data_IF_743743103759
#
_entry.id   IF_743743103759
#
_cell.length_a   1.000
_cell.length_b   1.000
_cell.length_c   1.000
_cell.angle_alpha   90.00
_cell.angle_beta   90.00
_cell.angle_gamma   90.00
#
_symmetry.space_group_name_H-M   'P 1'
#
loop_
_entity.id
_entity.type
_entity.pdbx_description
1 polymer ?
#
# COMPACT_ATOMS: atom_id res chain seq x y z
N UNK A 1 0.41 8.71 -36.79
CA UNK A 1 0.57 10.10 -35.66
C UNK A 1 -0.36 10.72 -35.15
N UNK A 2 -2.09 10.11 -35.25
CA UNK A 2 -3.05 10.24 -34.38
C UNK A 2 -2.66 9.59 -33.37
N UNK A 3 -2.94 8.32 -33.35
CA UNK A 3 -2.77 7.58 -31.92
C UNK A 3 -1.85 7.56 -30.91
N UNK A 4 -0.55 8.51 -30.76
CA UNK A 4 -0.19 8.79 -29.74
C UNK A 4 -0.73 10.18 -28.98
N UNK A 5 -1.48 11.19 -29.61
CA UNK A 5 -2.21 11.85 -29.22
C UNK A 5 -3.26 12.08 -28.45
N UNK A 6 -3.52 11.08 -28.71
CA UNK A 6 -5.67 10.94 -28.53
C UNK A 6 -5.12 9.89 -26.84
N UNK A 7 -3.56 8.88 -26.80
CA UNK A 7 -2.79 8.07 -25.65
C UNK A 7 -3.16 9.11 -24.64
N UNK A 8 -2.01 10.54 -24.85
CA UNK A 8 -2.33 11.47 -23.96
C UNK A 8 -3.15 12.09 -23.43
N UNK A 9 -3.92 12.53 -24.37
CA UNK A 9 -5.38 12.65 -24.25
C UNK A 9 -5.83 12.09 -22.85
N UNK A 10 -6.34 10.84 -22.57
CA UNK A 10 -6.57 9.78 -21.64
C UNK A 10 -5.42 10.04 -20.81
N UNK A 11 -4.52 10.43 -20.82
CA UNK A 11 -3.35 10.09 -19.60
C UNK A 11 -3.70 11.56 -18.89
N UNK A 12 -3.86 12.36 -19.06
CA UNK A 12 -3.68 13.53 -17.83
C UNK A 12 -5.80 13.71 -17.70
N UNK A 13 -6.80 13.17 -18.41
CA UNK A 13 -8.00 13.63 -18.25
C UNK A 13 -8.58 12.18 -17.19
N UNK A 14 -7.68 10.79 -16.83
CA UNK A 14 -8.45 10.31 -15.88
C UNK A 14 -8.33 10.70 -14.42
N UNK A 15 -7.31 11.81 -14.51
CA UNK A 15 -7.02 12.28 -13.16
C UNK A 15 -8.41 13.51 -13.20
N UNK A 16 -8.84 14.38 -14.36
CA UNK A 16 -9.72 15.12 -14.07
C UNK A 16 -11.15 15.00 -14.91
N UNK A 17 -11.33 13.64 -14.97
CA UNK A 17 -12.96 13.68 -15.32
C UNK A 17 -13.45 12.98 -14.64
N UNK A 18 -12.55 12.22 -13.21
CA UNK A 18 -13.41 12.00 -11.77
C UNK A 18 -13.96 13.81 -10.85
N UNK A 19 -13.38 14.64 -11.35
CA UNK A 19 -13.56 15.79 -10.69
C UNK A 19 -14.88 16.10 -11.03
N UNK A 20 -15.48 16.20 -12.59
CA UNK A 20 -17.06 16.72 -12.96
C UNK A 20 -17.99 15.57 -12.47
N UNK A 21 -17.31 14.02 -12.80
CA UNK A 21 -18.76 13.66 -12.11
C UNK A 21 -18.86 13.37 -10.66
N UNK A 22 -18.86 13.82 -9.45
CA UNK A 22 -18.86 14.33 -8.27
C UNK A 22 -19.92 15.91 -8.09
N UNK A 23 -20.15 15.81 -9.86
CA UNK A 23 -20.65 17.71 -9.85
C UNK A 23 -21.75 17.63 -10.89
N UNK A 24 -22.11 16.28 -11.56
CA UNK A 24 -23.35 15.92 -11.67
C UNK A 24 -24.56 14.71 -11.75
N UNK A 25 -25.01 15.28 -10.53
CA UNK A 25 -26.15 14.66 -9.96
C UNK A 25 -26.72 15.26 -9.47
N UNK A 26 -27.00 16.96 -9.79
CA UNK A 26 -28.34 17.61 -9.73
C UNK A 26 -28.32 18.93 -11.13
N UNK A 27 -28.77 18.87 -11.92
CA UNK A 27 -29.33 20.06 -12.80
C UNK A 27 -30.31 19.57 -13.59
N UNK A 28 -31.06 19.98 -13.46
CA UNK A 28 -32.03 20.49 -14.66
C UNK A 28 -32.13 21.82 -15.07
N UNK A 29 -32.41 21.61 -16.79
CA UNK A 29 -32.73 22.78 -17.48
C UNK A 29 -32.08 24.47 -17.39
N UNK A 30 -30.97 24.50 -18.43
CA UNK A 30 -31.03 25.70 -19.11
C UNK A 30 -31.31 27.53 -18.65
N UNK A 31 -30.60 28.28 -19.25
CA UNK A 31 -29.30 28.37 -20.07
C UNK A 31 -28.81 29.58 -20.16
N UNK A 32 -27.75 30.11 -20.81
CA UNK A 32 -26.72 31.45 -21.45
C UNK A 32 -25.75 31.90 -21.01
N UNK A 33 -24.45 31.96 -21.71
CA UNK A 33 -23.16 32.38 -21.25
C UNK A 33 -23.11 33.53 -20.51
N UNK A 34 -21.79 33.58 -19.98
CA UNK A 34 -20.89 34.53 -20.28
C UNK A 34 -18.96 34.16 -20.49
N UNK A 35 -18.81 35.13 -21.25
CA UNK A 35 -17.35 35.02 -21.30
C UNK A 35 -16.10 34.82 -20.17
N UNK A 36 -14.94 34.12 -20.31
CA UNK A 36 -13.92 34.00 -20.06
C UNK A 36 -13.03 35.08 -19.12
N UNK A 37 -13.44 35.50 -18.42
CA UNK A 37 -12.20 35.93 -17.27
C UNK A 37 -13.39 35.89 -15.27
N UNK A 38 -13.30 34.89 -14.95
CA UNK A 38 -13.43 34.73 -14.04
C UNK A 38 -13.57 33.00 -13.42
N UNK A 39 -12.55 32.63 -13.75
CA UNK A 39 -12.38 31.03 -13.11
C UNK A 39 -10.80 30.93 -12.57
N UNK A 40 -11.29 31.79 -11.30
CA UNK A 40 -10.07 31.74 -10.19
C UNK A 40 -10.46 32.29 -8.87
N UNK A 41 -11.58 31.64 -8.33
CA UNK A 41 -11.48 31.70 -6.73
C UNK A 41 -12.29 30.26 -6.03
N UNK A 42 -12.34 29.73 -6.85
CA UNK A 42 -13.77 28.30 -6.30
C UNK A 42 -12.98 26.95 -6.12
N UNK A 43 -11.30 26.79 -6.38
CA UNK A 43 -10.65 25.49 -5.74
C UNK A 43 -10.90 25.76 -4.13
N UNK A 44 -12.14 25.06 -3.41
CA UNK A 44 -12.58 25.39 -1.92
C UNK A 44 -11.42 23.55 -1.73
N UNK A 45 -10.04 23.36 -1.87
CA UNK A 45 -9.90 22.36 -1.03
C UNK A 45 -10.72 21.68 -0.27
N UNK A 46 -11.30 20.61 -0.55
CA UNK A 46 -12.11 20.09 0.37
C UNK A 46 -11.44 18.94 1.20
N UNK A 47 -10.40 19.65 2.22
CA UNK A 47 -9.97 18.54 3.38
C UNK A 47 -11.31 18.18 3.60
N UNK A 48 -11.13 16.46 3.39
CA UNK A 48 -11.90 15.73 4.21
C UNK A 48 -11.29 15.32 5.65
N UNK A 49 -11.58 16.56 6.64
CA UNK A 49 -11.54 16.15 7.89
C UNK A 49 -12.27 15.22 8.05
N UNK A 50 -12.06 14.33 8.36
CA UNK A 50 -13.22 12.87 8.72
C UNK A 50 -12.23 12.72 9.73
N UNK A 51 -13.24 12.64 11.13
CA UNK A 51 -12.30 11.77 11.91
C UNK A 51 -12.15 10.47 12.26
N UNK A 52 -12.93 9.45 11.39
CA UNK A 52 -12.53 8.24 10.98
C UNK A 52 -11.57 7.64 10.66
N UNK A 53 -11.12 9.16 9.57
CA UNK A 53 -9.35 8.56 9.22
C UNK A 53 -8.68 8.51 10.28
N UNK A 54 -8.69 9.25 11.35
CA UNK A 54 -7.68 9.58 12.59
C UNK A 54 -8.04 8.35 13.03
N UNK A 55 -9.08 7.93 13.53
CA UNK A 55 -9.34 6.80 14.26
C UNK A 55 -8.84 4.88 13.71
N UNK A 56 -8.55 5.43 12.17
CA UNK A 56 -8.10 4.01 11.74
C UNK A 56 -6.72 4.07 12.06
N UNK A 57 -5.99 5.03 12.05
CA UNK A 57 -4.18 5.30 12.42
C UNK A 57 -3.98 5.60 13.49
N UNK A 58 -4.61 5.61 14.78
CA UNK A 58 -4.70 5.40 15.86
C UNK A 58 -4.68 4.03 16.58
N UNK A 59 -5.50 2.90 15.53
CA UNK A 59 -5.53 1.76 15.54
C UNK A 59 -4.72 0.95 14.64
N UNK A 60 -3.73 1.43 13.70
CA UNK A 60 -2.80 0.61 13.35
C UNK A 60 -1.37 1.04 13.48
N UNK A 61 -1.21 2.16 14.47
CA UNK A 61 -0.04 2.79 14.61
C UNK A 61 0.13 2.04 16.56
N UNK A 62 -1.43 2.08 17.00
CA UNK A 62 -1.19 0.74 18.04
C UNK A 62 -0.81 -0.97 18.00
N UNK A 63 -1.44 -1.01 16.69
CA UNK A 63 -1.51 -2.56 16.38
C UNK A 63 -0.26 -2.96 15.46
N UNK A 64 0.51 -2.22 15.38
CA UNK A 64 2.45 -2.80 14.82
C UNK A 64 3.24 -2.78 15.92
N UNK A 65 3.43 -3.89 16.13
CA UNK A 65 4.44 -4.39 17.49
C UNK A 65 5.73 -4.39 16.40
N UNK A 66 7.23 -3.36 16.42
CA UNK A 66 8.08 -3.45 15.67
C UNK A 66 8.98 -4.52 16.81
N UNK A 67 9.98 -5.19 16.23
CA UNK A 67 11.05 -5.54 17.06
C UNK A 67 11.92 -4.51 17.87
N UNK A 68 11.49 -4.77 19.22
CA UNK A 68 12.41 -4.31 20.10
C UNK A 68 13.62 -5.45 20.54
N UNK A 69 14.96 -4.58 20.58
CA UNK A 69 16.54 -5.29 20.93
C UNK A 69 16.41 -5.65 22.46
N UNK A 70 16.54 -7.18 22.75
CA UNK A 70 16.56 -7.80 23.92
C UNK A 70 15.54 -8.30 24.08
N UNK A 71 13.88 -8.39 23.25
CA UNK A 71 12.90 -9.26 23.51
C UNK A 71 13.06 -10.56 23.41
N UNK A 72 12.79 -11.89 23.33
CA UNK A 72 13.21 -12.57 22.77
C UNK A 72 11.91 -13.20 21.47
N UNK A 73 13.09 -13.16 20.14
CA UNK A 73 12.62 -12.86 18.80
C UNK A 73 11.11 -13.77 18.97
N UNK A 74 9.49 -13.30 18.02
CA UNK A 74 8.67 -14.42 17.84
C UNK A 74 8.78 -14.69 16.67
N UNK A 75 10.33 -15.07 16.21
CA UNK A 75 9.95 -15.73 15.02
C UNK A 75 11.13 -16.69 14.93
N UNK A 76 11.25 -17.78 14.63
CA UNK A 76 12.51 -18.38 14.26
C UNK A 76 13.12 -18.90 13.22
N UNK A 77 13.59 -18.81 12.65
CA UNK A 77 14.25 -19.37 11.29
C UNK A 77 15.43 -20.55 11.88
N UNK A 78 15.40 -21.42 10.60
CA UNK A 78 15.43 -22.84 10.60
C UNK A 78 17.10 -22.66 10.44
N UNK A 79 17.75 -22.12 9.15
CA UNK A 79 19.10 -21.74 8.97
C UNK A 79 19.36 -20.30 9.72
N UNK A 80 20.88 -20.54 9.57
CA UNK A 80 21.29 -19.30 10.16
C UNK A 80 20.63 -18.15 9.20
N UNK A 81 19.98 -16.87 9.88
CA UNK A 81 18.99 -15.85 8.85
C UNK A 81 20.66 -15.17 7.83
N UNK A 82 20.06 -14.67 6.63
CA UNK A 82 21.24 -14.17 6.43
C UNK A 82 21.94 -12.82 6.73
N UNK A 83 21.18 -12.34 7.47
CA UNK A 83 21.55 -10.96 8.51
C UNK A 83 21.85 -11.07 9.72
N UNK A 84 21.88 -12.79 10.42
CA UNK A 84 22.52 -12.89 11.65
C UNK A 84 24.05 -13.10 11.08
N UNK A 85 24.46 -12.11 11.94
CA UNK A 85 25.76 -11.80 12.39
C UNK A 85 26.20 -12.59 12.89
N UNK A 86 25.93 -13.23 14.37
CA UNK A 86 26.66 -14.36 15.31
C UNK A 86 27.44 -15.17 14.34
N UNK A 87 26.36 -15.91 12.93
CA UNK A 87 26.66 -16.80 12.30
C UNK A 87 27.55 -16.77 11.13
N UNK A 88 29.10 -17.15 10.82
CA UNK A 88 30.36 -17.00 10.25
C UNK A 88 29.75 -17.75 8.97
N UNK A 89 29.34 -17.27 8.02
CA UNK A 89 28.81 -17.90 6.43
C UNK A 89 28.66 -16.79 5.17
N UNK A 90 29.17 -16.97 4.01
CA UNK A 90 28.78 -16.55 2.90
C UNK A 90 27.23 -16.66 2.43
N UNK A 91 26.86 -15.26 2.19
CA UNK A 91 25.34 -14.85 1.71
C UNK A 91 25.31 -15.67 0.41
N UNK A 92 24.80 -16.98 0.38
CA UNK A 92 24.06 -17.83 -0.79
C UNK A 92 22.68 -17.11 -1.24
N UNK A 93 22.81 -16.50 -2.55
CA UNK A 93 21.31 -16.61 -2.89
C UNK A 93 20.26 -17.59 -2.90
N UNK A 94 20.71 -18.71 -2.37
CA UNK A 94 20.08 -19.78 -2.32
C UNK A 94 19.08 -20.60 -1.32
N UNK A 95 18.63 -18.94 -0.49
CA UNK A 95 17.77 -19.35 0.92
C UNK A 95 16.70 -19.07 0.61
N UNK A 96 16.43 -18.21 -0.29
CA UNK A 96 14.91 -17.74 -0.38
C UNK A 96 14.39 -18.52 -0.96
N UNK A 97 12.61 -18.93 -0.68
CA UNK A 97 11.83 -19.66 -1.01
C UNK A 97 10.70 -18.73 -1.71
N UNK A 98 9.45 -19.14 -2.23
CA UNK A 98 8.44 -18.20 -2.29
C UNK A 98 7.53 -18.53 -0.95
N UNK A 99 7.26 -16.86 -0.63
CA UNK A 99 6.29 -16.91 0.55
C UNK A 99 5.10 -17.46 1.25
N UNK A 100 5.04 -18.14 2.07
CA UNK A 100 4.24 -18.83 2.43
C UNK A 100 3.14 -17.90 3.24
N UNK A 101 1.92 -18.10 3.02
CA UNK A 101 1.08 -17.00 3.18
C UNK A 101 -0.10 -17.91 4.12
N UNK A 102 -0.54 -17.52 5.24
CA UNK A 102 -1.58 -18.52 5.79
C UNK A 102 -2.51 -17.31 6.41
N UNK A 103 -3.99 -17.96 5.92
CA UNK A 103 -4.79 -16.72 6.11
C UNK A 103 -5.50 -17.48 7.27
N UNK A 104 -5.84 -16.58 8.56
CA UNK A 104 -6.32 -17.29 9.80
C UNK A 104 -8.04 -16.47 9.75
N UNK A 105 -8.62 -17.68 9.82
CA UNK A 105 -9.68 -16.95 8.80
C UNK A 105 -11.12 -17.31 10.35
N UNK A 106 -10.61 -17.36 11.50
CA UNK A 106 -11.59 -17.40 12.84
C UNK A 106 -12.98 -16.89 12.94
N UNK A 107 -12.23 -15.14 12.84
CA UNK A 107 -13.36 -14.59 12.63
C UNK A 107 -14.28 -14.13 11.54
N UNK A 108 -14.37 -15.00 10.74
CA UNK A 108 -15.26 -15.00 9.53
C UNK A 108 -16.40 -16.44 9.78
N UNK A 109 -15.72 -17.18 10.75
CA UNK A 109 -16.53 -18.21 11.16
C UNK A 109 -17.67 -17.71 12.12
N UNK A 110 -17.14 -16.69 12.93
CA UNK A 110 -17.70 -16.33 14.05
C UNK A 110 -18.74 -15.59 13.75
N UNK A 111 -18.72 -14.68 12.23
CA UNK A 111 -19.72 -13.66 11.27
C UNK A 111 -20.60 -14.35 10.49
N UNK A 112 -20.67 -15.35 10.59
CA UNK A 112 -21.54 -16.60 9.97
C UNK A 112 -22.98 -16.54 10.60
N UNK A 113 -24.42 -17.03 9.69
CA UNK A 113 -25.49 -17.02 9.78
C UNK A 113 -26.33 -16.14 9.98
N UNK A 114 -25.82 -14.90 9.93
CA UNK A 114 -26.42 -13.38 9.92
C UNK A 114 -27.31 -13.33 8.49
N UNK A 115 -27.08 -13.46 7.38
CA UNK A 115 -28.11 -13.75 6.22
C UNK A 115 -26.96 -14.45 5.52
N UNK A 116 -27.76 -15.46 4.56
CA UNK A 116 -27.56 -15.66 3.00
C UNK A 116 -26.48 -15.51 2.70
N UNK A 117 -27.09 -14.24 2.19
CA UNK A 117 -25.78 -13.45 1.13
C UNK A 117 -24.28 -12.99 1.59
N UNK A 118 -24.55 -13.05 2.93
CA UNK A 118 -22.60 -12.53 3.51
C UNK A 118 -22.46 -13.98 3.89
N UNK A 119 -23.10 -15.06 4.25
CA UNK A 119 -22.58 -16.52 4.05
C UNK A 119 -21.72 -17.09 3.19
N UNK A 120 -22.43 -16.83 1.64
CA UNK A 120 -21.99 -17.17 0.23
C UNK A 120 -20.85 -16.34 0.23
N UNK A 121 -20.65 -15.04 0.50
CA UNK A 121 -19.53 -13.99 0.56
C UNK A 121 -18.00 -14.50 1.51
N UNK A 122 -18.45 -15.13 2.56
CA UNK A 122 -17.87 -15.55 3.42
C UNK A 122 -17.00 -16.71 2.47
N UNK A 123 -17.77 -18.09 1.62
CA UNK A 123 -17.36 -18.81 1.14
C UNK A 123 -16.38 -18.46 -0.13
N UNK A 124 -16.93 -17.42 -1.35
CA UNK A 124 -15.95 -16.87 -1.83
C UNK A 124 -14.95 -16.49 -1.01
N UNK A 125 -14.78 -15.85 -0.16
CA UNK A 125 -13.50 -15.53 0.30
C UNK A 125 -12.32 -16.49 0.53
N UNK A 126 -13.15 -17.45 1.46
CA UNK A 126 -12.35 -18.50 1.12
C UNK A 126 -11.76 -19.25 0.45
N UNK A 127 -12.72 -19.60 -0.64
CA UNK A 127 -12.91 -21.16 -1.47
C UNK A 127 -12.03 -20.20 -2.63
N UNK A 128 -11.71 -19.37 -3.27
CA UNK A 128 -11.47 -18.53 -4.18
C UNK A 128 -10.30 -17.08 -3.74
N UNK A 129 -10.70 -16.35 -3.47
CA UNK A 129 -10.21 -14.54 -2.86
C UNK A 129 -8.85 -15.14 -2.16
N UNK A 130 -9.05 -15.90 -1.01
CA UNK A 130 -8.10 -15.84 -0.30
C UNK A 130 -6.89 -16.90 -0.80
N UNK A 131 -6.79 -18.01 -0.88
CA UNK A 131 -6.26 -18.61 -2.33
C UNK A 131 -5.19 -18.06 -3.44
N UNK A 132 -5.96 -17.31 -3.99
CA UNK A 132 -5.84 -16.45 -5.48
C UNK A 132 -4.64 -15.29 -4.76
N UNK A 133 -4.92 -14.68 -3.63
CA UNK A 133 -4.26 -13.51 -3.13
C UNK A 133 -3.10 -14.21 -2.57
N UNK A 134 -3.32 -15.23 -1.58
CA UNK A 134 -1.82 -15.76 -1.64
C UNK A 134 -0.99 -16.36 -2.46
N UNK A 135 -1.02 -16.99 -3.50
CA UNK A 135 -0.84 -17.22 -5.07
C UNK A 135 -0.05 -16.65 -5.95
N UNK A 136 -0.87 -15.34 -5.87
CA UNK A 136 0.02 -14.03 -6.72
C UNK A 136 1.10 -13.57 -5.58
N UNK A 137 0.75 -13.38 -4.57
CA UNK A 137 1.94 -12.81 -3.99
C UNK A 137 3.74 -13.86 -3.89
N UNK A 138 2.70 -15.49 -3.38
CA UNK A 138 3.81 -16.33 -3.39
C UNK A 138 4.57 -16.50 -5.11
N UNK A 139 3.78 -16.01 -5.80
CA UNK A 139 4.48 -16.16 -6.94
C UNK A 139 5.87 -15.10 -6.92
N UNK A 140 5.31 -14.18 -6.82
CA UNK A 140 5.79 -12.39 -7.12
C UNK A 140 7.09 -12.12 -5.63
N UNK A 141 6.44 -12.70 -4.78
CA UNK A 141 8.27 -12.72 -3.61
C UNK A 141 8.45 -14.12 -2.86
N UNK A 142 10.06 -14.07 -2.90
CA UNK A 142 10.44 -14.98 -2.36
C UNK A 142 11.52 -14.39 -0.91
N UNK A 143 11.01 -15.18 0.52
CA UNK A 143 11.49 -14.88 1.77
C UNK A 143 12.87 -15.66 2.34
N UNK A 144 13.37 -15.62 3.14
CA UNK A 144 14.00 -16.60 3.88
C UNK A 144 12.83 -17.35 4.94
N UNK A 145 12.81 -18.34 4.59
CA UNK A 145 11.16 -19.24 5.24
C UNK A 145 11.65 -19.70 7.31
N UNK A 146 10.67 -18.69 7.92
CA UNK A 146 10.51 -19.03 8.95
C UNK A 146 10.07 -20.35 9.45
N UNK A 147 10.85 -21.27 9.96
CA UNK A 147 10.38 -22.69 10.39
C UNK A 147 9.27 -22.37 11.72
N UNK A 148 9.02 -21.41 12.79
CA UNK A 148 8.28 -21.22 13.38
C UNK A 148 7.62 -19.72 13.88
N UNK A 149 6.78 -18.90 13.66
CA UNK A 149 5.76 -17.94 13.89
C UNK A 149 5.11 -17.86 15.52
N UNK A 150 5.47 -17.34 16.47
CA UNK A 150 4.81 -17.19 17.58
C UNK A 150 4.19 -16.08 17.53
N UNK A 151 2.41 -16.22 17.53
CA UNK A 151 1.74 -14.68 17.56
C UNK A 151 1.29 -14.76 18.91
N UNK A 152 1.31 -13.63 19.83
CA UNK A 152 0.90 -13.34 21.06
C UNK A 152 -0.30 -13.42 20.67
N UNK A 153 -1.18 -13.81 21.97
CA UNK A 153 -2.66 -13.61 22.37
C UNK A 153 -3.39 -12.21 21.84
N UNK A 154 -1.61 -10.78 22.60
CA UNK A 154 -2.56 -9.52 22.31
C UNK A 154 -1.86 -8.98 21.23
N UNK A 155 -1.37 -9.86 20.29
CA UNK A 155 -1.34 -9.01 18.64
C UNK A 155 -2.41 -8.31 18.42
N UNK A 156 -1.59 -7.33 17.25
CA UNK A 156 -2.49 -6.76 16.47
C UNK A 156 -3.69 -6.17 17.09
N UNK A 157 -3.35 -5.77 18.47
CA UNK A 157 -4.11 -4.51 19.31
C UNK A 157 -5.39 -5.28 20.04
N UNK A 158 -5.21 -6.76 20.13
CA UNK A 158 -6.69 -7.68 19.80
C UNK A 158 -7.26 -7.94 19.39
N UNK A 159 -7.00 -7.07 17.99
CA UNK A 159 -8.24 -7.62 16.77
C UNK A 159 -8.28 -8.95 16.29
N UNK A 160 -7.48 -9.79 16.73
CA UNK A 160 -6.94 -10.78 16.52
C UNK A 160 -8.15 -12.52 16.97
N UNK A 161 -8.89 -12.07 18.72
CA UNK A 161 -9.77 -12.22 19.43
C UNK A 161 -9.14 -13.95 19.47
N UNK A 162 -8.17 -13.97 19.95
CA UNK A 162 -7.16 -15.25 20.23
C UNK A 162 -7.40 -15.57 21.54
N UNK A 163 -7.75 -16.78 22.21
CA UNK A 163 -8.22 -17.78 23.34
C UNK A 163 -6.67 -17.64 24.36
N UNK A 164 -5.51 -17.82 23.54
CA UNK A 164 -4.11 -18.27 23.86
C UNK A 164 -2.89 -17.46 22.69
N UNK A 165 -1.96 -17.58 23.03
CA UNK A 165 -0.76 -17.57 21.92
C UNK A 165 -1.07 -18.54 20.54
N UNK A 166 -0.98 -18.46 19.68
CA UNK A 166 -1.24 -19.35 18.46
C UNK A 166 0.81 -19.47 18.16
N UNK A 167 0.88 -20.57 17.45
CA UNK A 167 2.26 -21.21 17.04
C UNK A 167 1.65 -21.46 15.72
N UNK A 168 2.60 -21.09 14.32
CA UNK A 168 2.31 -21.42 12.96
C UNK A 168 3.72 -22.12 12.59
N UNK A 169 4.13 -23.29 12.05
CA UNK A 169 4.85 -23.76 11.32
C UNK A 169 4.88 -23.37 9.65
N UNK A 170 6.10 -23.67 9.37
CA UNK A 170 5.79 -23.99 8.14
C UNK A 170 5.27 -22.95 7.13
N UNK A 171 5.28 -21.24 8.03
CA UNK A 171 4.42 -19.94 7.39
C UNK A 171 5.23 -18.84 7.70
N UNK A 172 5.66 -18.49 6.70
CA UNK A 172 6.14 -16.21 6.45
C UNK A 172 5.35 -15.48 6.74
N UNK A 173 4.08 -15.44 6.69
CA UNK A 173 3.17 -14.50 6.58
C UNK A 173 1.57 -15.31 7.22
N UNK A 174 1.40 -14.66 8.38
CA UNK A 174 0.05 -15.05 9.26
C UNK A 174 -0.77 -14.03 8.63
N UNK A 175 -1.88 -13.75 8.28
CA UNK A 175 -2.95 -12.41 7.85
C UNK A 175 -4.11 -13.23 8.57
N UNK A 176 -4.87 -12.20 9.72
CA UNK A 176 -5.81 -12.37 9.95
C UNK A 176 -6.82 -12.01 9.41
N UNK A 177 -8.11 -12.44 9.36
CA UNK A 177 -9.26 -12.44 8.29
C UNK A 177 -10.66 -12.06 9.23
N UNK A 178 -10.80 -10.57 9.22
CA UNK A 178 -12.01 -10.33 9.25
C UNK A 178 -13.21 -9.85 8.67
N UNK A 179 -14.28 -9.74 8.36
CA UNK A 179 -15.34 -8.95 7.92
C UNK A 179 -16.36 -8.62 8.92
N UNK A 180 -16.13 -7.78 10.26
CA UNK A 180 -16.79 -6.80 10.43
C UNK A 180 -17.22 -5.70 10.20
N UNK A 181 -18.76 -5.38 10.28
CA UNK A 181 -18.70 -3.86 10.36
C UNK A 181 -18.12 -2.72 11.68
N UNK A 182 -17.39 -2.08 11.54
CA UNK A 182 -16.39 -1.48 12.11
C UNK A 182 -16.14 -0.30 11.93
N UNK A 183 -16.77 1.22 12.29
CA UNK A 183 -16.57 2.55 12.05
C UNK A 183 -15.72 2.88 12.56
N UNK A 184 -14.67 2.28 13.53
CA UNK A 184 -13.40 2.46 13.58
C UNK A 184 -11.87 2.21 12.44
N UNK A 185 -12.42 1.03 11.77
CA UNK A 185 -12.00 0.98 10.82
C UNK A 185 -12.75 1.41 8.81
N UNK A 186 -13.53 2.01 9.21
CA UNK A 186 -13.89 2.84 8.35
C UNK A 186 -15.12 1.63 7.37
N UNK A 187 -15.23 0.82 8.10
CA UNK A 187 -16.29 -0.62 7.29
C UNK A 187 -17.18 -0.21 8.21
N UNK A 188 -18.36 1.01 7.27
CA UNK A 188 -19.52 1.44 7.57
C UNK A 188 -20.68 0.87 6.58
N UNK A 189 -22.08 0.76 7.44
CA UNK A 189 -22.97 0.21 6.09
C UNK A 189 -24.08 1.30 5.69
N UNK A 190 -24.20 1.80 4.24
CA UNK A 190 -24.58 2.25 3.67
C UNK A 190 -23.72 2.59 2.13
N UNK A 191 -24.89 3.85 1.25
CA UNK A 191 -24.70 3.64 0.02
C UNK A 191 -23.97 5.06 0.10
N UNK A 192 -22.86 5.20 0.55
CA UNK A 192 -22.26 6.83 0.41
C UNK A 192 -20.67 6.17 0.38
N UNK A 193 -19.56 6.55 0.06
CA UNK A 193 -18.16 6.33 -0.55
C UNK A 193 -17.34 6.19 0.96
N UNK A 194 -16.65 4.67 0.96
CA UNK A 194 -16.29 4.15 1.87
C UNK A 194 -15.17 3.11 2.34
N UNK A 195 -14.82 2.97 2.88
CA UNK A 195 -13.54 1.50 2.79
C UNK A 195 -13.88 0.20 2.28
N UNK A 196 -13.84 -0.44 1.59
CA UNK A 196 -13.85 -1.85 0.84
C UNK A 196 -13.32 -3.01 1.73
N UNK A 197 -12.48 -2.87 2.06
CA UNK A 197 -11.29 -3.49 2.55
C UNK A 197 -10.29 -2.41 3.56
N UNK A 198 -9.72 -2.97 4.55
CA UNK A 198 -8.62 -2.66 5.44
C UNK A 198 -7.51 -3.77 5.88
N UNK A 199 -5.96 -3.32 5.15
CA UNK A 199 -5.21 -4.10 6.19
C UNK A 199 -4.04 -3.24 6.40
N UNK A 200 -3.07 -3.72 7.24
CA UNK A 200 -2.13 -3.19 7.77
C UNK A 200 -1.12 -4.32 8.51
N UNK A 201 -0.16 -4.38 8.78
CA UNK A 201 0.85 -5.46 9.98
C UNK A 201 0.86 -5.25 11.12
N UNK A 202 1.19 -5.99 12.01
CA UNK A 202 0.64 -5.73 13.25
C UNK A 202 1.87 -6.36 14.17
N UNK A 203 2.53 -7.69 13.38
CA UNK A 203 3.87 -8.02 13.94
C UNK A 203 4.77 -7.59 13.24
N UNK A 204 6.40 -7.79 13.45
CA UNK A 204 7.08 -8.28 12.46
C UNK A 204 8.50 -9.04 13.16
N UNK A 205 9.67 -9.59 12.44
CA UNK A 205 10.56 -10.45 12.80
C UNK A 205 11.26 -9.61 13.26
N UNK A 206 12.48 -10.31 14.07
CA UNK A 206 14.29 -9.70 14.26
C UNK A 206 14.73 -8.41 13.00
N UNK A 207 14.61 -8.77 12.16
CA UNK A 207 14.62 -7.64 11.18
C UNK A 207 13.70 -7.01 10.62
N UNK A 208 12.19 -6.21 10.74
CA UNK A 208 11.29 -5.96 10.62
C UNK A 208 10.70 -6.10 9.67
N UNK A 209 11.02 -7.28 9.59
CA UNK A 209 10.05 -8.37 8.46
C UNK A 209 8.68 -8.24 8.60
N UNK A 210 7.56 -7.42 8.28
CA UNK A 210 6.18 -7.99 8.76
C UNK A 210 5.96 -9.71 8.50
N UNK A 211 5.38 -10.09 9.66
CA UNK A 211 4.72 -11.61 9.85
C UNK A 211 3.73 -11.67 10.41
N UNK A 212 3.15 -11.04 10.89
CA UNK A 212 1.61 -10.67 10.98
C UNK A 212 0.85 -9.99 10.95
N UNK A 213 -0.09 -9.94 10.20
CA UNK A 213 -0.89 -8.65 9.47
C UNK A 213 -2.64 -9.11 9.94
N UNK A 214 -2.84 -7.87 9.62
CA UNK A 214 -4.71 -7.97 9.82
C UNK A 214 -5.64 -7.62 8.32
N UNK A 215 -6.51 -7.86 7.50
CA UNK A 215 -7.24 -7.34 7.08
C UNK A 215 -9.00 -7.68 7.37
N UNK A 216 -9.64 -6.52 6.67
CA UNK A 216 -11.54 -6.69 6.73
C UNK A 216 -11.41 -6.42 5.90
N UNK A 217 -12.56 -7.27 5.32
CA UNK A 217 -13.29 -7.18 4.41
C UNK A 217 -14.39 -6.41 4.47
N UNK A 218 -15.45 -5.49 4.03
CA UNK A 218 -16.30 -4.82 4.20
C UNK A 218 -17.84 -5.49 3.85
N UNK A 219 -17.97 -6.76 3.88
CA UNK A 219 -18.82 -7.76 2.99
C UNK A 219 -20.48 -7.47 2.87
N UNK A 220 -20.67 -6.24 4.03
CA UNK A 220 -22.32 -5.66 3.66
C UNK A 220 -22.32 -4.27 2.45
N UNK A 221 -21.33 -4.01 2.04
CA UNK A 221 -21.14 -3.38 0.40
C UNK A 221 -21.28 -4.69 -0.47
N UNK A 222 -21.84 -3.87 -2.04
CA UNK A 222 -22.04 -4.46 -3.16
C UNK A 222 -20.82 -4.72 -3.61
N UNK A 223 -20.24 -6.38 -3.42
CA UNK A 223 -19.21 -7.24 -3.43
C UNK A 223 -19.02 -7.34 -4.81
N UNK A 224 -17.84 -7.67 -5.67
CA UNK A 224 -18.21 -7.70 -7.47
C UNK A 224 -17.80 -8.84 -7.32
N UNK A 225 -17.32 -9.71 -8.94
CA UNK A 225 -17.14 -10.89 -8.49
C UNK A 225 -15.66 -11.31 -8.03
N UNK A 226 -15.25 -12.50 -7.90
CA UNK A 226 -14.13 -13.05 -7.36
C UNK A 226 -13.02 -12.13 -7.53
N UNK A 227 -12.93 -11.77 -8.97
CA UNK A 227 -11.31 -11.08 -9.69
C UNK A 227 -11.30 -9.74 -8.94
N UNK A 228 -12.46 -8.87 -8.94
CA UNK A 228 -12.27 -7.64 -7.66
C UNK A 228 -11.95 -7.82 -6.60
N UNK A 229 -12.43 -8.66 -5.84
CA UNK A 229 -12.20 -9.17 -4.93
C UNK A 229 -10.70 -9.67 -4.55
N UNK A 230 -10.07 -10.48 -5.06
CA UNK A 230 -8.83 -10.70 -5.25
C UNK A 230 -7.50 -9.79 -5.46
N UNK A 231 -8.65 -8.71 -6.54
CA UNK A 231 -7.47 -7.64 -6.75
C UNK A 231 -7.51 -6.77 -5.01
N UNK A 232 -8.54 -6.73 -5.03
CA UNK A 232 -8.51 -5.47 -3.81
C UNK A 232 -7.70 -5.88 -2.71
N UNK A 233 -8.05 -7.06 -2.11
CA UNK A 233 -7.71 -7.94 -1.29
C UNK A 233 -5.85 -7.96 -1.40
N UNK A 234 -5.33 -8.17 -2.67
CA UNK A 234 -4.03 -8.30 -2.67
C UNK A 234 -3.11 -6.55 -3.07
N UNK A 235 -4.00 -5.45 -3.36
CA UNK A 235 -3.77 -4.46 -3.04
C UNK A 235 -3.74 -4.31 -1.06
N UNK A 236 -5.00 -4.82 -0.59
CA UNK A 236 -4.66 -4.78 0.74
C UNK A 236 -3.65 -5.68 1.63
N UNK A 237 -2.93 -6.31 1.18
CA UNK A 237 -1.92 -7.37 1.71
C UNK A 237 -0.59 -6.93 1.32
N UNK A 238 -0.94 -5.85 0.34
CA UNK A 238 0.74 -5.26 -0.68
C UNK A 238 0.53 -4.23 0.92
N UNK A 239 -0.08 -3.12 1.80
CA UNK A 239 -0.32 -2.96 2.98
C UNK A 239 0.67 -3.67 4.05
N UNK A 240 0.10 -4.82 3.64
CA UNK A 240 0.57 -5.67 5.22
C UNK A 240 2.05 -6.08 4.93
N UNK A 241 2.39 -6.25 3.60
CA UNK A 241 3.91 -6.60 3.14
C UNK A 241 4.48 -5.33 3.37
N UNK A 242 3.83 -4.42 3.89
CA UNK A 242 4.79 -2.98 4.39
C UNK A 242 4.94 -1.44 3.00
N UNK A 243 4.13 -1.66 2.17
CA UNK A 243 4.20 -0.72 1.12
C UNK A 243 3.47 0.53 1.85
N UNK A 244 4.06 1.62 2.48
CA UNK A 244 3.16 2.77 2.89
C UNK A 244 4.56 3.33 3.10
N UNK A 245 4.61 5.06 3.15
CA UNK A 245 5.22 5.67 3.67
C UNK A 245 5.84 5.52 4.91
N UNK A 246 5.26 5.43 5.44
CA UNK A 246 5.40 4.99 7.46
C UNK A 246 5.89 3.52 7.59
N UNK A 247 5.99 2.99 6.36
CA UNK A 247 7.00 1.53 6.53
C UNK A 247 8.62 1.81 6.27
N UNK A 248 8.85 2.57 5.55
CA UNK A 248 10.30 3.00 4.90
C UNK A 248 11.31 3.59 6.00
N UNK A 249 11.07 3.61 7.33
CA UNK A 249 11.69 3.87 8.37
C UNK A 249 12.56 2.23 8.54
N UNK A 250 11.74 1.20 8.67
CA UNK A 250 12.05 0.03 8.71
C UNK A 250 13.02 -0.68 7.75
N UNK A 251 13.30 -0.13 6.88
CA UNK A 251 13.79 -0.89 5.23
C UNK A 251 15.26 -1.01 6.02
N UNK A 252 16.02 -2.20 5.42
CA UNK A 252 17.22 -2.52 5.87
C UNK A 252 18.02 -2.76 4.13
N UNK A 253 19.06 -2.75 4.19
CA UNK A 253 19.92 -2.89 3.12
C UNK A 253 19.83 -4.23 2.65
N UNK A 254 19.69 -4.91 1.72
CA UNK A 254 19.43 -5.84 0.76
C UNK A 254 20.65 -6.86 1.41
N UNK A 255 21.93 -6.57 1.08
CA UNK A 255 22.96 -7.67 0.91
C UNK A 255 23.65 -7.21 2.32
N UNK A 256 23.36 -5.98 3.56
CA UNK A 256 23.98 -6.12 4.62
C UNK A 256 23.45 -6.68 5.91
N UNK A 257 21.99 -6.22 5.81
CA UNK A 257 21.13 -6.29 6.61
C UNK A 257 20.82 -5.45 7.62
N UNK A 258 22.00 -4.45 7.37
CA UNK A 258 21.99 -3.19 8.18
C UNK A 258 20.46 -2.42 8.37
N UNK A 259 19.97 -1.64 8.97
CA UNK A 259 18.53 -0.78 9.05
C UNK A 259 18.87 0.36 8.33
N UNK A 260 18.50 1.20 6.84
CA UNK A 260 18.59 1.84 6.02
C UNK A 260 18.53 3.96 7.30
N UNK A 261 17.77 3.40 8.42
CA UNK A 261 17.50 4.19 9.44
C UNK A 261 18.17 4.11 10.29
N UNK A 262 18.73 5.52 11.27
CA UNK A 262 19.84 5.02 12.00
C UNK A 262 18.20 4.73 13.49
N UNK A 263 19.19 3.53 14.85
CA UNK A 263 17.97 3.30 15.57
C UNK A 263 19.23 4.01 17.08
N UNK A 264 18.30 4.22 17.96
CA UNK A 264 16.54 4.20 18.52
C UNK A 264 16.58 5.62 17.59
N UNK A 265 15.03 5.27 16.91
CA UNK A 265 13.95 6.07 16.10
C UNK A 265 14.45 7.30 17.08
N UNK A 266 14.62 8.35 16.24
CA UNK A 266 14.40 9.79 16.90
C UNK A 266 12.95 10.32 15.99
N UNK A 267 12.17 10.77 17.04
CA UNK A 267 11.04 11.80 16.35
C UNK A 267 11.59 13.08 16.05
N UNK A 268 11.07 13.02 15.19
CA UNK A 268 11.34 14.56 13.98
C UNK A 268 9.54 15.80 13.71
N UNK A 269 10.11 16.59 14.07
CA UNK A 269 8.78 17.61 14.13
C UNK A 269 9.02 17.28 12.02
N UNK A 270 7.71 16.67 11.18
CA UNK A 270 7.81 16.62 10.09
C UNK A 270 6.00 17.48 9.67
N UNK A 271 6.48 18.14 8.42
CA UNK A 271 5.44 18.73 7.41
C UNK A 271 5.13 17.43 6.70
N UNK A 272 3.52 16.82 6.90
CA UNK A 272 3.07 15.47 6.23
C UNK A 272 2.32 16.34 4.63
N UNK A 273 2.07 15.72 4.06
CA UNK A 273 1.27 15.70 3.13
C UNK A 273 0.44 16.58 2.68
N UNK A 274 -0.72 16.80 4.09
CA UNK A 274 -1.33 17.90 3.89
C UNK A 274 -1.17 19.33 4.52
N UNK A 275 0.19 19.35 4.86
CA UNK A 275 0.40 20.31 5.30
C UNK A 275 0.49 20.38 6.97
N UNK A 276 -0.12 19.53 7.52
CA UNK A 276 0.22 19.48 9.16
C UNK A 276 1.53 19.61 9.34
N UNK A 277 1.53 19.31 10.70
CA UNK A 277 3.39 19.25 11.68
C UNK A 277 3.00 18.03 12.53
N UNK A 278 3.45 17.38 12.68
CA UNK A 278 2.85 16.04 13.37
C UNK A 278 5.17 15.40 13.73
N UNK A 279 4.94 15.09 15.10
CA UNK A 279 6.14 14.42 15.69
C UNK A 279 5.69 13.11 15.11
N UNK A 280 7.09 12.28 13.71
CA UNK A 280 6.47 10.84 13.52
C UNK A 280 8.04 11.28 13.65
N UNK A 281 8.56 9.17 13.51
CA UNK A 281 9.60 8.36 13.92
C UNK A 281 10.21 9.04 12.43
N UNK A 282 11.79 9.53 12.50
CA UNK A 282 12.50 10.22 11.32
C UNK A 282 13.28 9.20 10.58
N UNK A 283 13.19 9.29 9.16
CA UNK A 283 13.50 8.18 7.98
C UNK A 283 14.64 8.70 7.55
N UNK A 284 15.99 7.80 7.28
CA UNK A 284 16.70 8.07 6.23
C UNK A 284 16.22 9.20 5.13
N UNK A 285 17.07 9.91 5.03
CA UNK A 285 16.39 11.00 3.35
C UNK A 285 17.06 10.76 2.33
N UNK A 286 18.03 9.45 2.46
CA UNK A 286 18.53 8.38 1.09
C UNK A 286 16.79 7.38 0.78
N UNK A 287 16.15 7.29 1.93
CA UNK A 287 15.18 6.54 1.90
C UNK A 287 13.64 6.67 1.32
N UNK A 288 13.32 8.59 1.79
CA UNK A 288 12.20 8.87 1.85
C UNK A 288 12.67 10.33 1.60
N UNK A 289 12.13 10.75 0.30
CA UNK A 289 12.85 12.62 0.09
C UNK A 289 10.98 13.41 0.51
N UNK A 290 11.37 14.30 1.12
CA UNK A 290 9.90 15.42 0.36
C UNK A 290 10.31 15.99 -0.01
N UNK A 291 9.54 16.55 -1.33
CA UNK A 291 9.30 16.97 -2.71
C UNK A 291 8.30 17.51 -2.67
N UNK A 292 8.11 18.84 -3.53
CA UNK A 292 7.09 20.06 -3.78
C UNK A 292 6.89 20.37 -5.36
N UNK A 293 5.83 20.26 -5.81
CA UNK A 293 5.24 20.47 -7.07
C UNK A 293 5.13 21.84 -7.20
N UNK A 294 5.53 22.21 -9.00
CA UNK A 294 5.05 23.26 -9.06
C UNK A 294 4.07 24.27 -8.36
N UNK A 295 3.24 23.62 -8.62
CA UNK A 295 1.44 23.90 -7.95
C UNK A 295 1.62 24.08 -6.34
N UNK A 296 3.11 23.74 -5.65
CA UNK A 296 3.29 24.32 -4.17
C UNK A 296 2.48 22.85 -3.13
N UNK A 297 2.39 21.59 -3.93
CA UNK A 297 1.80 20.06 -3.61
C UNK A 297 3.12 19.65 -3.21
N UNK A 298 2.60 19.30 -1.34
CA UNK A 298 3.53 18.58 -0.92
C UNK A 298 3.57 16.65 -1.70
N UNK A 299 4.26 16.35 -1.55
CA UNK A 299 4.58 14.21 -1.62
C UNK A 299 6.27 14.40 -0.77
N UNK A 300 6.15 12.81 -0.92
CA UNK A 300 7.45 12.33 -0.18
C UNK A 300 7.42 11.16 -1.57
N UNK A 301 8.71 11.07 -1.67
CA UNK A 301 9.29 9.66 -2.91
C UNK A 301 10.22 9.04 -2.09
N UNK A 302 10.06 7.48 -2.25
CA UNK A 302 10.85 6.61 -1.95
C UNK A 302 11.76 6.46 -2.78
N UNK A 303 12.88 6.62 -2.19
CA UNK A 303 14.23 7.01 -3.04
C UNK A 303 14.99 6.27 -3.37
N UNK A 304 15.23 4.50 -2.61
CA UNK A 304 15.71 3.74 -2.64
C UNK A 304 16.81 3.41 -4.05
N UNK A 305 17.52 2.75 -4.25
CA UNK A 305 18.18 2.29 -5.41
C UNK A 305 17.87 1.11 -6.34
N UNK A 306 16.92 0.55 -6.26
CA UNK A 306 16.51 -0.46 -7.19
C UNK A 306 14.87 0.21 -7.79
N UNK A 307 13.88 1.02 -6.29
CA UNK A 307 12.88 1.46 -6.96
C UNK A 307 13.23 2.32 -7.96
N UNK A 308 14.31 3.40 -7.31
CA UNK A 308 14.97 4.40 -8.30
C UNK A 308 15.42 4.08 -9.95
N UNK A 309 15.81 2.87 -9.97
CA UNK A 309 16.09 2.51 -11.26
C UNK A 309 15.12 1.48 -11.79
N UNK A 310 14.05 1.13 -11.57
CA UNK A 310 12.86 0.80 -11.87
C UNK A 310 12.18 1.78 -12.24
N UNK A 311 11.16 2.95 -11.46
CA UNK A 311 10.94 4.09 -12.09
C UNK A 311 11.52 4.76 -12.61
N UNK A 312 12.98 4.67 -13.23
CA UNK A 312 13.70 5.57 -14.46
C UNK A 312 13.32 4.85 -15.73
N UNK A 313 13.33 3.58 -15.24
CA UNK A 313 13.07 2.66 -16.43
C UNK A 313 11.53 2.67 -17.15
N UNK A 314 10.64 2.66 -16.25
CA UNK A 314 9.17 2.70 -16.30
C UNK A 314 8.65 3.92 -17.01
N UNK A 315 9.47 5.40 -16.54
CA UNK A 315 9.13 6.32 -17.65
C UNK A 315 10.39 6.80 -18.36
N UNK A 316 11.72 6.27 -18.27
CA UNK A 316 12.76 6.79 -19.44
C UNK A 316 12.58 7.90 -19.16
N UNK A 317 13.29 8.35 -17.77
CA UNK A 317 13.91 9.48 -17.15
C UNK A 317 15.04 9.16 -16.22
N UNK A 318 16.06 9.31 -16.73
CA UNK A 318 16.95 9.50 -15.55
C UNK A 318 17.21 10.25 -14.39
N UNK A 319 16.42 11.22 -14.50
CA UNK A 319 16.62 12.30 -13.89
C UNK A 319 15.44 11.93 -12.42
N UNK A 320 15.06 11.16 -12.34
CA UNK A 320 13.70 10.33 -10.99
C UNK A 320 14.42 9.78 -10.05
N UNK A 321 14.23 10.25 -8.88
CA UNK A 321 15.21 9.64 -7.50
C UNK A 321 14.20 8.62 -6.84
N UNK A 322 13.53 8.27 -7.37
CA UNK A 322 12.54 7.26 -6.74
C UNK A 322 10.99 7.12 -7.30
N UNK A 323 10.17 6.52 -6.56
CA UNK A 323 8.68 6.26 -6.62
C UNK A 323 7.87 7.47 -5.68
N UNK A 324 7.22 8.31 -6.41
CA UNK A 324 6.19 9.65 -5.47
C UNK A 324 5.18 8.61 -5.20
N UNK A 325 4.65 8.59 -3.96
CA UNK A 325 3.41 8.40 -2.96
C UNK A 325 2.64 9.28 -3.51
N UNK A 326 1.23 8.98 -2.73
CA UNK A 326 0.08 10.04 -3.34
C UNK A 326 0.17 10.98 -1.96
N UNK A 327 -0.31 12.12 -2.52
CA UNK A 327 -0.31 13.25 -1.72
C UNK A 327 -1.69 13.99 -1.43
N UNK A 328 -2.83 13.07 -1.51
CA UNK A 328 -4.13 13.34 -1.48
C UNK A 328 -4.44 12.84 -0.19
N UNK A 329 -5.32 13.23 0.57
CA UNK A 329 -5.72 12.84 2.17
C UNK A 329 -6.58 11.53 2.08
N UNK A 330 -6.48 10.33 1.13
CA UNK A 330 -6.88 9.28 1.30
C UNK A 330 -6.48 8.26 2.64
N UNK A 331 -5.65 8.67 3.33
CA UNK A 331 -5.30 7.68 4.48
C UNK A 331 -4.92 8.76 5.46
N UNK A 332 -4.83 8.87 6.49
CA UNK A 332 -4.26 10.04 7.55
C UNK A 332 -2.28 9.86 7.43
N UNK A 333 -1.97 9.29 6.61
CA UNK A 333 -0.27 9.34 6.83
C UNK A 333 0.34 10.02 6.56
N UNK A 334 1.42 10.51 7.06
CA UNK A 334 1.81 11.94 6.67
C UNK A 334 2.94 11.72 5.40
N UNK A 335 3.32 10.42 5.11
CA UNK A 335 3.87 10.16 3.94
C UNK A 335 3.32 9.97 3.28
N UNK A 336 2.47 9.24 2.82
CA UNK A 336 1.47 8.78 1.65
C UNK A 336 1.27 7.27 2.26
N UNK A 337 0.13 6.62 1.90
CA UNK A 337 -0.09 4.92 2.25
C UNK A 337 0.21 4.45 0.61
N UNK A 338 0.31 5.13 -0.66
CA UNK A 338 -0.33 4.85 -1.82
C UNK A 338 0.73 5.15 -3.25
N UNK A 339 1.46 4.19 -4.18
CA UNK A 339 1.59 4.90 -5.07
C UNK A 339 0.61 6.12 -5.90
N UNK A 340 1.65 7.37 -5.94
CA UNK A 340 0.93 8.52 -6.70
C UNK A 340 0.15 8.05 -8.12
N UNK A 341 -1.38 8.36 -7.90
CA UNK A 341 -2.12 7.85 -8.88
C UNK A 341 -2.10 8.80 -10.34
N UNK A 342 -1.97 9.85 -10.60
CA UNK A 342 -0.85 10.46 -11.45
C UNK A 342 -0.05 10.07 -12.47
N UNK A 343 0.95 9.52 -11.82
CA UNK A 343 1.89 8.37 -12.32
C UNK A 343 2.37 7.13 -12.33
N UNK A 344 1.18 6.64 -11.73
CA UNK A 344 0.69 5.12 -11.26
C UNK A 344 -0.84 4.89 -11.41
N UNK A 345 -1.47 5.19 -12.26
CA UNK A 345 -2.85 4.55 -12.55
C UNK A 345 -3.58 3.34 -12.85
N UNK A 346 -2.40 2.58 -13.25
CA UNK A 346 -2.79 1.01 -13.64
C UNK A 346 -2.09 0.11 -12.57
N UNK A 347 -1.20 0.92 -11.35
CA UNK A 347 -0.95 0.19 -9.98
C UNK A 347 -1.75 -0.86 -9.09
N UNK A 348 -1.16 -1.93 -8.83
CA UNK A 348 -2.28 -1.87 -8.13
C UNK A 348 -2.30 -1.80 -6.85
N UNK A 349 -1.04 -1.02 -6.34
CA UNK A 349 -0.95 -0.02 -5.51
C UNK A 349 -1.67 1.51 -5.56
N UNK A 350 -1.98 1.51 -6.39
CA UNK A 350 -2.67 2.90 -6.43
C UNK A 350 -3.89 3.53 -5.60
N UNK A 351 -4.05 4.44 -5.19
CA UNK A 351 -5.35 4.89 -4.58
C UNK A 351 -6.96 4.64 -4.84
N UNK A 352 -7.02 4.16 -5.94
CA UNK A 352 -8.39 4.39 -6.84
C UNK A 352 -8.47 3.16 -7.19
N UNK A 353 -9.26 1.78 -6.39
CA UNK A 353 -9.72 0.72 -7.87
C UNK A 353 -10.29 1.01 -8.86
N UNK A 354 -10.15 0.33 -9.85
CA UNK A 354 -10.68 0.33 -10.92
C UNK A 354 -10.45 -0.96 -11.76
N UNK A 355 -11.48 -0.98 -12.53
CA UNK A 355 -11.43 -2.34 -13.67
C UNK A 355 -9.84 -2.20 -14.51
N UNK A 356 -9.15 -1.49 -14.64
CA UNK A 356 -8.07 -1.41 -15.28
C UNK A 356 -6.37 -0.71 -14.14
N UNK A 357 -6.84 -0.82 -13.15
CA UNK A 357 -6.15 -0.40 -12.30
C UNK A 357 -5.36 -1.54 -11.36
N UNK A 358 -4.85 -2.16 -11.40
CA UNK A 358 -4.87 -3.35 -10.66
C UNK A 358 -3.51 -4.74 -10.96
N UNK A 359 -2.84 -3.54 -11.72
CA UNK A 359 -1.27 -4.56 -11.94
C UNK A 359 -0.25 -4.73 -11.18
N UNK A 360 0.07 -5.87 -10.72
CA UNK A 360 1.02 -6.10 -9.95
C UNK A 360 2.20 -5.17 -11.00
N UNK A 361 3.11 -4.36 -10.66
CA UNK A 361 3.98 -3.61 -11.64
C UNK A 361 5.35 -4.33 -11.42
N UNK A 362 6.43 -3.82 -11.92
CA UNK A 362 7.97 -3.56 -11.20
C UNK A 362 7.74 -2.49 -10.33
N UNK A 363 7.34 -1.56 -10.40
CA UNK A 363 7.48 -0.85 -9.49
C UNK A 363 6.83 -1.05 -7.95
N UNK A 364 6.00 -1.92 -8.09
CA UNK A 364 5.41 -2.33 -6.65
C UNK A 364 6.51 -3.58 -6.46
N UNK A 365 7.16 -4.15 -7.17
CA UNK A 365 7.54 -5.10 -6.72
C UNK A 365 9.07 -4.49 -6.23
N UNK A 366 9.63 -3.69 -7.35
CA UNK A 366 11.10 -3.16 -6.56
C UNK A 366 11.26 -2.24 -5.25
N UNK A 367 9.64 -1.85 -4.74
CA UNK A 367 9.41 -0.94 -3.60
C UNK A 367 9.41 -2.02 -2.55
N UNK A 368 9.14 -3.43 -2.67
CA UNK A 368 8.91 -4.35 -1.75
C UNK A 368 10.55 -4.97 -1.63
N UNK A 369 11.08 -5.28 -2.46
CA UNK A 369 12.89 -5.31 -2.70
C UNK A 369 13.41 -4.80 -1.94
N UNK A 370 13.49 -3.38 -2.18
CA UNK A 370 14.03 -2.61 -1.44
C UNK A 370 13.62 -2.30 0.05
N UNK A 371 12.78 -2.90 0.34
CA UNK A 371 12.57 -3.04 2.31
C UNK A 371 13.79 -3.83 2.27
N UNK A 372 14.62 -4.71 1.87
CA UNK A 372 15.46 -5.74 2.40
C UNK A 372 14.93 -6.58 2.48
N UNK A 373 13.93 -7.09 2.54
CA UNK A 373 12.84 -8.53 3.15
C UNK A 373 12.80 -9.94 2.06
N UNK A 374 12.38 -8.61 1.00
CA UNK A 374 12.01 -10.16 -0.16
C UNK A 374 12.58 -9.59 -1.25
N UNK A 375 12.83 -10.78 -1.83
CA UNK A 375 13.32 -11.16 -3.08
C UNK A 375 11.81 -11.09 -4.18
N UNK A 376 12.44 -10.48 -5.48
CA UNK A 376 11.45 -10.09 -6.43
C UNK A 376 11.52 -11.08 -7.60
N UNK A 377 10.29 -11.64 -7.55
CA UNK A 377 10.43 -11.94 -9.08
C UNK A 377 9.76 -11.24 -9.95
N UNK A 378 10.47 -10.79 -11.12
CA UNK A 378 10.32 -9.41 -11.79
C UNK A 378 9.12 -10.59 -12.89
N UNK A 379 9.11 -11.52 -13.13
CA UNK A 379 8.67 -12.24 -14.52
C UNK A 379 7.22 -12.33 -13.84
N UNK A 380 6.83 -12.32 -12.78
CA UNK A 380 5.15 -12.44 -12.22
C UNK A 380 4.63 -11.26 -12.19
N UNK A 381 5.64 -10.01 -12.87
CA UNK A 381 4.87 -8.46 -12.90
C UNK A 381 4.46 -8.19 -14.20
N UNK A 382 3.22 -7.84 -13.84
CA UNK A 382 2.45 -6.97 -14.93
C UNK A 382 3.22 -5.66 -15.18
N UNK A 383 3.98 -5.19 -16.72
CA UNK A 383 4.33 -3.92 -16.76
C UNK A 383 3.43 -3.06 -16.89
N UNK A 384 3.32 -1.71 -16.32
CA UNK A 384 2.36 -0.70 -16.44
C UNK A 384 2.53 -0.04 -17.86
N UNK A 385 1.47 -0.14 -18.46
CA UNK A 385 1.58 0.78 -19.99
C UNK A 385 1.33 1.82 -19.32
N UNK A 386 1.20 2.37 -18.09
CA UNK A 386 0.47 3.84 -18.56
C UNK A 386 1.71 4.66 -17.99
N UNK A 387 2.55 5.57 -18.45
CA UNK A 387 3.25 6.21 -18.46
C UNK A 387 4.76 5.88 -19.33
N UNK A 388 4.46 4.59 -19.92
CA UNK A 388 5.88 3.77 -19.97
C UNK A 388 6.44 4.80 -21.56
N UNK A 389 7.73 4.96 -20.90
CA UNK A 389 8.53 5.71 -21.74
C UNK A 389 8.02 7.00 -22.38
N UNK A 390 7.64 7.93 -21.50
CA UNK A 390 6.54 8.80 -21.80
C UNK A 390 7.92 10.10 -21.54
N UNK A 391 9.08 9.74 -21.03
CA UNK A 391 9.83 10.85 -20.85
C UNK A 391 9.81 11.71 -19.56
N UNK A 392 11.24 12.46 -19.28
CA UNK A 392 10.96 13.32 -17.98
C UNK A 392 10.11 14.34 -17.87
N UNK A 393 9.70 15.18 -18.83
CA UNK A 393 8.65 15.98 -19.42
C UNK A 393 7.38 15.63 -18.95
N UNK A 394 7.04 14.31 -18.85
CA UNK A 394 5.45 13.67 -18.35
C UNK A 394 5.68 13.61 -17.01
N UNK A 395 6.52 13.05 -16.31
CA UNK A 395 6.89 13.65 -14.84
C UNK A 395 7.58 14.68 -14.30
N UNK A 396 7.93 15.75 -14.80
CA UNK A 396 8.18 16.94 -13.95
C UNK A 396 7.78 17.36 -14.13
N UNK A 397 7.27 18.07 -15.37
CA UNK A 397 5.87 19.18 -15.55
C UNK A 397 4.93 18.73 -15.03
N UNK A 398 3.79 20.10 -15.12
CA UNK A 398 2.16 20.16 -14.74
C UNK A 398 1.98 19.13 -15.87
N UNK A 399 0.67 18.36 -15.42
CA UNK A 399 -0.18 17.63 -16.70
C UNK A 399 -0.96 18.42 -17.56
N UNK A 400 -1.04 20.13 -17.49
CA UNK A 400 -1.77 20.57 -18.29
C UNK A 400 -0.99 21.90 -18.52
N UNK A 401 -0.30 22.46 -19.46
CA UNK A 401 0.88 23.75 -19.92
C UNK A 401 -0.05 23.93 -20.91
N UNK A 402 -0.77 25.26 -20.16
CA UNK A 402 -1.17 26.20 -21.52
C UNK A 402 -2.18 25.41 -22.06
N UNK A 403 -2.68 24.58 -21.78
CA UNK A 403 -3.74 23.89 -22.32
C UNK A 403 -3.37 22.77 -23.07
N UNK A 404 -2.01 22.61 -23.51
CA UNK A 404 -1.08 21.04 -24.14
C UNK A 404 -0.70 20.07 -22.82
N UNK A 405 -0.74 19.08 -23.20
CA UNK A 405 -0.47 18.18 -22.94
C UNK A 405 1.17 17.41 -22.92
N UNK A 406 1.92 17.80 -21.95
CA UNK A 406 3.57 17.42 -22.20
C UNK A 406 3.62 16.61 -23.11
#
# INVERSE_FOLDING_TARGET
MISHSIQRYMFCLASIQFLVLLSLSSAAAYPLHPTASHIASQTGRRTIDDPRIHLIEKVRRNSFRPYEEGVSPQVRYGDAHPWDQTQRRSLSTTTHQPIRIHFYTKALEGARGKSDEKDMRIDLLKSEVLPNIANLWSQALSVVPAKGIRVPRDACANLLDLDDDLFFEDVDLIIAVDSAVNENLGCVTGAGGGTVAIAFPCQADQYDRPTVGFINFCLDKPIQDAGEMVAIGSHEVGHVLGIAGDFVKFFRDFDTGKPRTERPFQLVETTCVDGSVREEAGTSPESLSLGITSSGARYYEVTTPRLATVVRNQFNCTRLKGARLENQPTSSSCFGGHLDERYYFTELMGPIFGRFANALSPVTLAFLEDSGWYLANYSSATPSVFGYGAGCEFVLNVCINEGEIP
#
